data_IF_073006525146
#
_entry.id   IF_073006525146
#
_cell.length_a   1.000
_cell.length_b   1.000
_cell.length_c   1.000
_cell.angle_alpha   90.00
_cell.angle_beta   90.00
_cell.angle_gamma   90.00
#
_symmetry.space_group_name_H-M   'P 1'
#
loop_
_entity.id
_entity.type
_entity.pdbx_description
1 polymer ?
#
# COMPACT_ATOMS: atom_id res chain seq x y z
N UNK A 1 53.59 49.31 33.35
CA UNK A 1 52.30 49.86 33.10
C UNK A 1 51.66 49.54 31.47
N UNK A 2 51.70 48.48 31.12
CA UNK A 2 51.27 47.65 29.87
C UNK A 2 52.14 46.18 30.32
N UNK A 3 51.27 44.87 29.78
CA UNK A 3 50.97 43.88 30.05
C UNK A 3 50.23 43.57 31.58
N UNK A 4 49.19 43.94 31.53
CA UNK A 4 47.96 43.37 33.02
C UNK A 4 46.42 43.41 32.58
N UNK A 5 46.47 43.70 31.06
CA UNK A 5 44.97 44.01 30.80
C UNK A 5 44.83 42.82 29.21
N UNK A 6 45.56 41.96 29.31
CA UNK A 6 45.72 41.35 27.50
C UNK A 6 45.32 39.38 28.38
N UNK A 7 45.70 39.45 29.64
CA UNK A 7 45.21 38.11 29.93
C UNK A 7 43.72 38.26 31.12
N UNK A 8 43.18 38.91 31.14
CA UNK A 8 41.71 39.09 31.54
C UNK A 8 40.86 38.87 30.28
N UNK A 9 40.85 38.88 29.09
CA UNK A 9 39.81 38.32 27.94
C UNK A 9 39.91 37.41 27.47
N UNK A 10 40.91 36.62 28.24
CA UNK A 10 41.22 35.05 27.28
C UNK A 10 40.33 34.03 28.35
N UNK A 11 40.36 34.18 29.79
CA UNK A 11 39.61 33.78 30.59
C UNK A 11 37.82 33.89 30.55
N UNK A 12 37.04 34.57 29.64
CA UNK A 12 36.42 34.93 29.65
C UNK A 12 35.52 34.03 28.66
N UNK A 13 36.17 33.85 27.49
CA UNK A 13 35.41 32.77 26.37
C UNK A 13 35.18 31.77 26.40
N UNK A 14 36.15 30.52 27.60
CA UNK A 14 35.85 29.46 27.77
C UNK A 14 34.59 29.27 28.85
N UNK A 15 33.82 29.88 29.32
CA UNK A 15 32.89 29.66 30.43
C UNK A 15 31.57 29.93 29.60
N UNK A 16 31.77 30.79 28.45
CA UNK A 16 30.41 30.62 27.50
C UNK A 16 29.54 29.41 26.72
N UNK A 17 30.76 28.59 26.46
CA UNK A 17 30.77 27.08 25.74
C UNK A 17 29.91 25.92 26.38
N UNK A 18 29.80 26.17 28.05
CA UNK A 18 29.03 25.18 28.67
C UNK A 18 27.93 25.63 29.30
N UNK A 19 27.11 26.56 29.00
CA UNK A 19 26.08 27.02 29.02
C UNK A 19 24.96 26.44 28.10
N UNK A 20 25.18 25.88 27.15
CA UNK A 20 24.10 25.09 26.14
C UNK A 20 24.40 23.66 25.81
N UNK A 21 24.48 23.04 27.11
CA UNK A 21 23.87 21.86 27.07
C UNK A 21 23.09 21.73 28.02
N UNK A 22 21.89 22.44 28.37
CA UNK A 22 20.63 22.16 28.76
C UNK A 22 20.24 21.02 28.46
N UNK A 23 20.65 19.83 29.18
CA UNK A 23 19.67 18.58 29.08
C UNK A 23 18.38 19.39 29.28
N UNK A 24 17.50 19.45 27.63
CA UNK A 24 15.93 18.99 28.33
C UNK A 24 15.86 17.38 28.75
N UNK A 25 16.00 17.40 30.12
CA UNK A 25 15.10 16.19 30.67
C UNK A 25 14.08 15.81 29.58
N UNK A 26 14.66 14.88 28.80
CA UNK A 26 13.70 13.99 27.78
C UNK A 26 13.41 13.05 29.22
N UNK A 27 12.16 13.86 29.73
CA UNK A 27 11.22 12.59 30.05
C UNK A 27 11.04 11.80 29.33
N UNK A 28 12.01 10.34 29.71
CA UNK A 28 11.66 9.26 28.88
C UNK A 28 10.62 8.53 29.50
N UNK A 29 9.58 9.00 29.17
CA UNK A 29 7.81 8.20 29.25
C UNK A 29 8.90 6.86 29.29
N UNK A 30 8.61 6.12 30.31
CA UNK A 30 9.39 4.69 30.90
C UNK A 30 7.99 3.85 29.81
N UNK A 31 8.26 3.40 28.60
CA UNK A 31 7.25 2.67 27.53
C UNK A 31 6.93 1.75 28.59
N UNK A 32 6.45 1.47 29.15
CA UNK A 32 5.88 0.08 29.52
C UNK A 32 5.78 -1.07 28.68
N UNK A 33 7.22 -1.47 29.10
CA UNK A 33 7.20 -2.89 28.22
C UNK A 33 5.83 -3.44 27.66
N UNK A 34 5.77 -3.48 26.59
CA UNK A 34 4.71 -3.80 25.91
C UNK A 34 4.76 -5.17 25.74
N UNK A 35 3.74 -6.05 26.86
CA UNK A 35 3.62 -7.46 27.03
C UNK A 35 3.76 -8.34 25.42
N UNK A 36 4.81 -9.52 25.38
CA UNK A 36 4.62 -10.28 23.96
C UNK A 36 3.31 -10.89 24.22
N UNK A 37 2.76 -11.14 25.12
CA UNK A 37 1.00 -11.83 24.93
C UNK A 37 -0.12 -10.82 24.67
N UNK A 38 0.55 -9.23 25.13
CA UNK A 38 -1.06 -8.48 25.02
C UNK A 38 -1.33 -8.13 23.41
N UNK A 39 -2.29 -8.13 22.86
CA UNK A 39 -2.80 -7.33 21.88
C UNK A 39 -3.08 -6.02 21.74
N UNK A 40 -2.54 -4.67 21.08
CA UNK A 40 -2.86 -3.75 20.96
C UNK A 40 -3.71 -3.71 19.58
N UNK A 41 -4.37 -2.56 19.91
CA UNK A 41 -5.50 -2.28 18.95
C UNK A 41 -5.18 -0.63 18.10
N UNK A 42 -4.83 -0.74 16.80
CA UNK A 42 -4.59 0.67 15.85
C UNK A 42 -5.71 1.76 16.20
N UNK A 43 -6.23 2.61 17.11
CA UNK A 43 -6.84 3.55 16.89
C UNK A 43 -7.40 4.50 15.31
N UNK A 44 -6.44 4.29 14.47
CA UNK A 44 -6.39 5.37 13.51
C UNK A 44 -5.97 4.54 12.40
N UNK A 45 -5.71 4.60 11.25
CA UNK A 45 -5.02 3.68 9.98
C UNK A 45 -3.23 3.98 10.51
N UNK A 46 -2.49 3.19 9.97
CA UNK A 46 -0.87 3.70 10.21
C UNK A 46 -0.46 2.89 8.97
N UNK A 47 0.49 3.82 8.34
CA UNK A 47 1.61 3.36 7.37
C UNK A 47 2.53 2.01 8.26
N UNK A 48 2.25 0.66 7.38
CA UNK A 48 3.60 0.18 7.75
C UNK A 48 4.36 0.18 6.25
N UNK A 49 4.51 0.72 5.30
CA UNK A 49 5.47 1.28 4.39
C UNK A 49 4.75 1.85 3.42
N UNK A 50 5.67 2.69 2.14
CA UNK A 50 4.89 3.14 1.56
C UNK A 50 4.02 2.67 0.01
N UNK A 51 2.94 3.29 0.57
CA UNK A 51 1.91 2.68 -0.39
C UNK A 51 0.84 1.76 0.36
N UNK A 52 1.30 1.13 1.64
CA UNK A 52 0.53 -0.24 2.38
C UNK A 52 0.36 0.67 3.89
N UNK A 53 -1.00 1.11 3.91
CA UNK A 53 -1.36 1.35 5.72
C UNK A 53 -2.32 0.10 5.92
N UNK A 54 -2.09 0.24 7.28
CA UNK A 54 -2.48 -1.02 8.15
C UNK A 54 -4.32 0.11 8.60
N UNK A 55 -5.53 -0.94 8.26
CA UNK A 55 -6.87 0.25 8.71
C UNK A 55 -6.80 0.26 10.34
N UNK A 56 -7.63 1.12 10.41
CA UNK A 56 -8.12 1.32 12.14
C UNK A 56 -9.00 -0.17 12.56
N UNK A 57 -8.18 -0.32 13.88
CA UNK A 57 -8.79 -1.68 14.22
C UNK A 57 -7.88 -2.96 13.92
N UNK A 58 -7.14 -2.72 13.21
CA UNK A 58 -5.93 -3.95 13.53
C UNK A 58 -5.34 -3.90 14.62
N UNK A 59 -5.11 -5.28 14.83
CA UNK A 59 -4.68 -5.65 16.02
C UNK A 59 -3.61 -6.20 16.09
N UNK A 60 -2.33 -5.92 16.94
CA UNK A 60 -0.94 -6.06 16.65
C UNK A 60 -0.34 -6.33 18.04
N UNK A 61 0.72 -7.53 18.12
CA UNK A 61 1.72 -7.96 19.34
C UNK A 61 3.20 -7.84 19.01
N UNK A 62 4.15 -8.23 20.03
CA UNK A 62 5.72 -8.58 19.83
C UNK A 62 5.46 -10.01 19.63
N UNK A 63 5.98 -11.00 18.74
CA UNK A 63 5.90 -12.37 18.50
C UNK A 63 7.13 -12.71 19.68
N UNK A 64 7.83 -11.95 20.33
CA UNK A 64 9.08 -12.79 21.17
C UNK A 64 9.20 -11.41 21.86
N UNK A 65 10.08 -11.96 23.28
CA UNK A 65 10.67 -11.22 24.04
C UNK A 65 11.25 -9.86 23.71
N UNK A 66 12.60 -10.59 22.63
CA UNK A 66 13.83 -9.41 22.12
C UNK A 66 12.58 -8.65 21.50
N UNK A 67 11.69 -8.79 20.70
CA UNK A 67 10.61 -7.79 20.00
C UNK A 67 11.45 -7.80 18.81
N UNK A 68 11.91 -8.40 17.97
CA UNK A 68 12.31 -8.72 16.99
C UNK A 68 11.79 -8.76 15.66
N UNK A 69 10.05 -8.91 16.12
CA UNK A 69 8.93 -9.21 15.29
C UNK A 69 7.84 -8.91 15.63
N UNK A 70 6.74 -8.40 15.14
CA UNK A 70 5.15 -8.08 15.36
C UNK A 70 4.19 -9.23 14.64
N UNK A 71 3.58 -9.37 14.82
CA UNK A 71 2.20 -10.24 14.44
C UNK A 71 1.31 -9.26 14.18
N UNK A 72 0.50 -9.42 12.97
CA UNK A 72 -0.75 -8.59 12.77
C UNK A 72 -1.77 -9.46 12.22
N UNK A 73 -3.21 -8.51 12.95
CA UNK A 73 -4.34 -9.48 12.87
C UNK A 73 -5.42 -8.40 12.30
N UNK A 74 -5.51 -8.37 11.11
CA UNK A 74 -6.86 -7.32 10.31
C UNK A 74 -7.80 -7.06 11.19
N UNK A 75 -8.96 -6.61 11.19
CA UNK A 75 -9.99 -5.96 11.59
C UNK A 75 -11.22 -7.25 10.23
N UNK A 76 -12.45 -7.63 11.17
CA UNK A 76 -12.87 -8.03 9.82
C UNK A 76 -13.73 -7.37 8.68
N UNK A 77 -13.14 -8.09 7.28
CA UNK A 77 -13.71 -7.72 5.87
C UNK A 77 -12.57 -6.90 5.60
N UNK A 78 -11.16 -7.27 6.09
CA UNK A 78 -9.92 -6.98 5.58
C UNK A 78 -8.85 -8.36 5.55
N UNK A 79 -8.07 -8.31 4.36
CA UNK A 79 -7.11 -8.96 4.49
C UNK A 79 -5.56 -8.84 3.66
N UNK A 80 -4.93 -9.23 4.23
CA UNK A 80 -3.78 -9.04 3.38
C UNK A 80 -3.25 -9.54 1.97
N UNK A 81 -3.02 -8.68 0.79
CA UNK A 81 -2.42 -9.64 0.05
C UNK A 81 -1.03 -9.98 -0.10
N UNK A 82 -0.84 -11.43 -0.34
CA UNK A 82 0.47 -12.10 0.02
C UNK A 82 1.16 -12.63 -1.37
N UNK A 83 2.68 -12.30 -1.53
CA UNK A 83 2.74 -12.84 -3.10
C UNK A 83 4.23 -13.90 -2.08
N UNK A 84 4.21 -15.31 -2.96
CA UNK A 84 5.56 -15.67 -2.53
C UNK A 84 6.47 -15.57 -3.38
N UNK A 85 7.21 -15.12 -2.59
CA UNK A 85 8.73 -14.56 -3.84
C UNK A 85 9.51 -15.40 -4.36
N UNK A 86 9.47 -16.54 -4.54
CA UNK A 86 9.89 -17.67 -5.26
C UNK A 86 8.75 -17.71 -6.46
N UNK A 87 7.34 -18.41 -6.23
CA UNK A 87 6.75 -18.60 -7.12
C UNK A 87 5.55 -17.72 -8.04
N UNK A 88 5.65 -16.42 -6.67
CA UNK A 88 5.09 -15.54 -7.68
C UNK A 88 3.60 -15.41 -7.28
N UNK A 89 3.31 -16.96 -6.57
CA UNK A 89 1.73 -17.23 -6.51
C UNK A 89 1.22 -16.16 -5.38
N UNK A 90 -0.21 -16.16 -5.63
CA UNK A 90 -0.86 -14.74 -4.74
C UNK A 90 -1.98 -15.29 -3.81
N UNK A 91 -1.92 -14.93 -2.46
CA UNK A 91 -2.86 -15.53 -2.14
C UNK A 91 -3.41 -14.40 -0.94
N UNK A 92 -4.49 -14.74 0.37
CA UNK A 92 -5.12 -13.70 0.63
C UNK A 92 -5.02 -14.31 2.57
N UNK A 93 -4.83 -13.57 3.41
CA UNK A 93 -4.76 -14.29 4.64
C UNK A 93 -5.04 -12.79 5.51
N UNK A 94 -5.95 -12.84 6.85
CA UNK A 94 -6.42 -11.53 7.86
C UNK A 94 -5.19 -11.50 8.71
N UNK A 95 -3.89 -12.86 8.73
CA UNK A 95 -2.95 -12.06 9.64
C UNK A 95 -1.69 -12.04 8.88
N UNK A 96 -0.71 -11.11 9.10
CA UNK A 96 0.59 -10.87 8.79
C UNK A 96 1.75 -10.41 9.99
N UNK A 97 2.60 -10.04 9.30
CA UNK A 97 3.86 -8.96 10.23
C UNK A 97 4.96 -8.25 9.78
N UNK A 98 5.58 -8.02 11.14
CA UNK A 98 6.51 -6.80 10.22
C UNK A 98 8.27 -7.46 11.45
N UNK A 99 9.02 -7.72 10.91
CA UNK A 99 9.80 -7.97 11.52
C UNK A 99 11.59 -7.56 11.29
N UNK A 100 12.25 -7.49 12.14
CA UNK A 100 13.80 -6.44 11.71
C UNK A 100 14.88 -7.39 11.83
N UNK A 101 16.05 -7.51 10.59
CA UNK A 101 16.82 -8.07 10.40
C UNK A 101 17.93 -7.27 10.48
N UNK A 102 18.99 -7.85 11.14
CA UNK A 102 20.42 -7.89 11.28
C UNK A 102 21.31 -7.55 9.92
N UNK A 103 22.53 -7.48 9.53
CA UNK A 103 23.10 -8.01 8.50
C UNK A 103 24.04 -9.07 8.58
N UNK A 104 24.84 -8.16 10.23
CA UNK A 104 25.76 -9.20 10.42
C UNK A 104 25.55 -9.82 11.51
N UNK A 105 26.15 -9.80 13.17
CA UNK A 105 25.60 -10.03 14.29
C UNK A 105 25.28 -9.58 15.30
N UNK A 106 23.84 -9.32 15.83
CA UNK A 106 23.30 -8.91 16.83
C UNK A 106 21.96 -9.20 16.65
N UNK A 107 21.34 -7.97 17.03
CA UNK A 107 20.04 -8.12 16.97
C UNK A 107 19.09 -6.59 16.75
N UNK A 108 17.82 -6.39 16.38
CA UNK A 108 17.24 -5.43 16.13
C UNK A 108 16.44 -5.75 16.21
N UNK A 109 15.40 -4.66 17.06
CA UNK A 109 14.19 -4.22 17.89
C UNK A 109 13.36 -3.66 16.78
N UNK A 110 12.10 -4.35 16.72
CA UNK A 110 10.70 -3.65 16.15
C UNK A 110 10.46 -2.62 17.01
N UNK A 111 10.47 -1.08 16.42
CA UNK A 111 9.69 0.09 17.09
C UNK A 111 8.36 0.02 16.72
N UNK A 112 7.00 0.78 17.15
CA UNK A 112 6.30 1.33 16.34
C UNK A 112 6.06 2.98 17.30
N UNK A 113 5.87 3.47 15.91
CA UNK A 113 5.67 5.02 15.84
C UNK A 113 4.44 5.57 15.43
N UNK A 114 3.54 6.31 16.38
CA UNK A 114 2.14 6.72 15.76
C UNK A 114 2.14 7.60 14.45
N UNK A 115 3.28 8.57 14.33
CA UNK A 115 3.24 9.24 13.16
C UNK A 115 3.86 8.67 11.54
N UNK A 116 5.10 7.71 12.35
CA UNK A 116 5.92 6.94 11.24
C UNK A 116 5.79 5.59 10.86
N UNK A 117 4.81 4.83 11.93
CA UNK A 117 4.69 3.61 11.54
C UNK A 117 5.64 2.42 12.14
N UNK A 118 5.77 1.53 11.24
CA UNK A 118 6.57 0.55 12.07
C UNK A 118 7.88 0.55 11.21
N UNK A 119 8.96 0.42 12.39
CA UNK A 119 10.40 0.34 12.07
C UNK A 119 11.66 -0.43 12.60
N UNK A 120 12.76 -0.32 12.80
CA UNK A 120 13.69 -1.34 13.03
C UNK A 120 15.09 -0.17 13.82
N UNK A 121 15.37 -0.36 15.04
CA UNK A 121 15.84 0.14 15.75
C UNK A 121 17.31 -0.60 15.84
N UNK A 122 18.39 -0.16 15.32
CA UNK A 122 19.48 -1.13 16.44
C UNK A 122 20.04 -1.13 17.34
N UNK A 123 19.47 -1.80 17.62
CA UNK A 123 20.08 -2.77 19.12
C UNK A 123 21.41 -2.78 19.30
N UNK A 124 21.58 -4.35 19.41
CA UNK A 124 22.86 -5.06 19.48
C UNK A 124 23.36 -5.31 18.19
N UNK A 125 23.13 -4.65 17.04
CA UNK A 125 22.96 -5.00 15.49
C UNK A 125 24.28 -4.31 15.41
N UNK A 126 25.50 -5.01 14.96
CA UNK A 126 27.11 -4.05 14.35
C UNK A 126 26.80 -4.33 13.13
N UNK A 127 25.60 -4.16 12.20
CA UNK A 127 25.29 -4.11 10.94
C UNK A 127 24.33 -3.28 10.78
N UNK A 128 23.51 -3.48 9.10
CA UNK A 128 22.48 -2.38 8.85
C UNK A 128 20.85 -3.48 9.57
N UNK A 129 20.33 -2.95 9.80
CA UNK A 129 18.89 -3.28 10.28
C UNK A 129 17.91 -3.02 9.55
N UNK A 130 17.00 -4.28 8.92
CA UNK A 130 16.52 -3.67 8.25
C UNK A 130 14.91 -4.34 8.30
N UNK A 131 14.02 -3.46 8.03
CA UNK A 131 12.77 -4.51 8.26
C UNK A 131 12.37 -4.91 6.96
N UNK A 132 11.27 -5.82 7.14
CA UNK A 132 10.70 -7.28 6.56
C UNK A 132 9.22 -7.13 6.30
N UNK A 133 7.98 -6.87 5.64
CA UNK A 133 6.36 -7.16 6.14
C UNK A 133 6.67 -8.80 5.53
N UNK A 134 6.10 -9.79 6.08
CA UNK A 134 5.75 -11.13 6.31
C UNK A 134 4.66 -11.46 6.66
N UNK A 135 4.07 -12.84 6.36
CA UNK A 135 3.34 -13.78 6.93
C UNK A 135 3.79 -14.01 8.30
N UNK A 136 5.08 -13.55 8.64
CA UNK A 136 5.50 -14.44 10.00
C UNK A 136 7.38 -14.30 9.65
N UNK A 137 8.39 -14.68 10.69
CA UNK A 137 9.65 -14.71 10.77
C UNK A 137 10.17 -15.54 9.89
N UNK A 138 9.52 -16.66 9.33
CA UNK A 138 9.97 -17.74 8.14
C UNK A 138 8.91 -18.09 7.08
N UNK A 139 8.53 -17.20 7.06
CA UNK A 139 7.46 -17.06 5.51
C UNK A 139 8.27 -16.34 4.79
N UNK A 140 7.95 -17.23 3.40
CA UNK A 140 8.45 -16.59 2.59
C UNK A 140 7.33 -15.95 1.70
N UNK A 141 6.19 -15.57 2.49
CA UNK A 141 5.29 -14.43 1.53
C UNK A 141 5.65 -13.36 2.08
N UNK A 142 5.69 -12.65 1.36
CA UNK A 142 5.13 -10.82 1.49
C UNK A 142 4.44 -10.66 1.40
N UNK A 143 4.05 -9.13 2.05
CA UNK A 143 2.84 -8.36 1.97
C UNK A 143 3.11 -7.38 0.96
N UNK A 144 2.07 -7.29 0.44
CA UNK A 144 1.91 -6.85 -0.95
C UNK A 144 0.81 -5.11 -0.88
N UNK A 145 0.10 -5.79 0.03
CA UNK A 145 -1.12 -4.36 0.34
C UNK A 145 -2.28 -5.06 1.22
N UNK A 146 -3.05 -4.37 1.55
CA UNK A 146 -3.96 -4.11 2.41
C UNK A 146 -5.33 -4.67 1.37
N UNK A 147 -6.14 -5.52 1.41
CA UNK A 147 -7.57 -5.70 0.28
C UNK A 147 -8.71 -5.45 1.29
N UNK A 148 -10.03 -4.81 0.88
CA UNK A 148 -11.09 -4.77 1.37
C UNK A 148 -12.05 -5.73 0.89
N UNK A 149 -11.61 -7.43 1.97
CA UNK A 149 -11.94 -8.33 0.96
C UNK A 149 -14.31 -8.44 1.42
N UNK A 150 -14.06 -7.45 2.40
CA UNK A 150 -16.00 -7.60 2.33
C UNK A 150 -16.64 -6.94 0.86
N UNK A 151 -16.00 -6.40 0.42
CA UNK A 151 -16.48 -6.00 -1.57
C UNK A 151 -15.74 -7.18 -2.18
N UNK A 152 -16.70 -8.23 -2.08
CA UNK A 152 -16.49 -9.43 -3.50
C UNK A 152 -16.97 -9.84 -4.03
N UNK A 153 -17.15 -8.52 -4.76
CA UNK A 153 -18.45 -8.32 -6.38
C UNK A 153 -17.67 -7.27 -6.86
N UNK A 154 -18.09 -6.66 -8.30
CA UNK A 154 -17.77 -5.72 -8.61
C UNK A 154 -18.90 -4.98 -8.43
N UNK A 155 -18.33 -3.68 -7.75
CA UNK A 155 -19.05 -2.32 -7.46
C UNK A 155 -18.48 -1.06 -8.42
N UNK A 156 -19.22 -0.15 -8.56
CA UNK A 156 -19.48 0.92 -9.03
C UNK A 156 -19.10 2.06 -7.98
N UNK A 157 -19.15 1.74 -6.85
CA UNK A 157 -18.77 2.52 -5.21
C UNK A 157 -17.98 1.61 -4.89
N UNK A 158 -17.34 1.94 -3.52
CA UNK A 158 -16.18 1.86 -3.28
C UNK A 158 -16.68 2.25 -1.31
N UNK A 159 -16.81 0.65 -0.96
CA UNK A 159 -16.98 1.15 0.67
C UNK A 159 -16.16 1.01 1.56
N UNK A 160 -14.65 0.69 1.08
CA UNK A 160 -13.40 0.90 1.88
C UNK A 160 -12.46 1.03 0.31
N UNK A 161 -11.25 1.81 0.79
CA UNK A 161 -9.81 1.69 -0.05
C UNK A 161 -9.03 0.37 -0.13
N UNK A 162 -8.74 -0.11 -0.80
CA UNK A 162 -7.47 -1.02 -0.85
C UNK A 162 -6.07 0.02 -0.54
N UNK A 163 -5.07 -0.34 0.17
CA UNK A 163 -4.05 0.10 0.37
C UNK A 163 -2.34 -0.87 -0.13
N UNK A 164 -2.39 -0.84 -1.17
CA UNK A 164 -1.62 -1.64 -2.14
C UNK A 164 -0.11 -0.72 -2.31
N UNK A 165 1.18 -1.67 -2.48
CA UNK A 165 2.36 -1.01 -2.63
C UNK A 165 2.31 -1.43 -4.57
N UNK A 166 3.29 -0.50 -5.21
CA UNK A 166 3.54 -1.13 -6.46
C UNK A 166 3.41 -2.56 -7.26
N UNK A 167 3.80 -3.18 -6.52
CA UNK A 167 3.83 -4.34 -6.82
C UNK A 167 2.45 -5.18 -6.46
N UNK A 168 1.73 -4.50 -5.61
CA UNK A 168 0.89 -5.25 -4.77
C UNK A 168 -0.73 -4.94 -5.81
N UNK A 169 -0.39 -3.64 -6.60
CA UNK A 169 -1.44 -3.45 -8.16
C UNK A 169 -1.25 -4.77 -8.75
N UNK A 170 -0.26 -5.26 -9.29
CA UNK A 170 0.34 -6.16 -10.27
C UNK A 170 -0.10 -7.39 -9.73
N UNK A 171 0.24 -7.51 -8.34
CA UNK A 171 -0.36 -8.87 -7.76
C UNK A 171 -2.02 -9.27 -7.84
N UNK A 172 -2.39 -8.12 -7.16
CA UNK A 172 -4.09 -7.92 -7.31
C UNK A 172 -4.37 -8.54 -8.78
N UNK A 173 -4.09 -8.21 -9.41
CA UNK A 173 -4.71 -8.62 -11.06
C UNK A 173 -4.82 -10.33 -11.33
N UNK A 174 -3.09 -10.75 -10.28
CA UNK A 174 -3.24 -11.99 -10.87
C UNK A 174 -4.21 -13.34 -9.84
N UNK A 175 -4.93 -12.42 -9.43
CA UNK A 175 -6.01 -13.14 -8.49
C UNK A 175 -7.04 -13.72 -9.19
N UNK A 176 -7.31 -15.36 -8.67
CA UNK A 176 -8.00 -16.24 -9.90
C UNK A 176 -9.55 -15.52 -9.78
N UNK A 177 -9.80 -15.12 -8.45
CA UNK A 177 -11.31 -14.38 -7.65
C UNK A 177 -11.71 -13.08 -9.44
N UNK A 178 -10.53 -11.82 -9.24
CA UNK A 178 -10.67 -11.19 -10.11
C UNK A 178 -10.68 -11.74 -11.71
N UNK A 179 -10.19 -12.79 -11.92
CA UNK A 179 -9.85 -13.12 -13.39
C UNK A 179 -11.39 -13.32 -13.64
N UNK A 180 -11.87 -14.03 -12.91
CA UNK A 180 -13.27 -15.13 -12.79
C UNK A 180 -14.62 -14.04 -13.15
N UNK A 181 -14.10 -13.21 -12.30
CA UNK A 181 -15.19 -11.70 -12.36
C UNK A 181 -15.66 -11.20 -13.21
N UNK A 182 -14.40 -10.49 -13.99
CA UNK A 182 -14.20 -9.82 -14.93
C UNK A 182 -14.70 -10.42 -16.12
N UNK A 183 -14.88 -11.88 -16.47
CA UNK A 183 -15.18 -12.92 -17.49
C UNK A 183 -16.59 -13.08 -17.19
N UNK A 184 -16.86 -12.77 -16.19
CA UNK A 184 -18.50 -13.06 -15.63
C UNK A 184 -19.45 -11.83 -15.86
N UNK A 185 -18.77 -10.80 -15.93
CA UNK A 185 -19.08 -9.44 -15.81
C UNK A 185 -19.50 -9.06 -17.43
N UNK A 186 -18.88 -9.28 -17.68
CA UNK A 186 -18.80 -9.38 -19.55
C UNK A 186 -19.59 -10.57 -20.00
N UNK A 187 -19.52 -11.00 -19.72
CA UNK A 187 -20.57 -12.31 -20.18
C UNK A 187 -21.77 -12.02 -19.72
N UNK A 188 -22.22 -11.14 -18.64
CA UNK A 188 -23.20 -10.47 -18.33
C UNK A 188 -23.18 -9.28 -19.44
N UNK A 189 -22.67 -8.27 -19.47
CA UNK A 189 -23.07 -7.07 -20.42
C UNK A 189 -23.39 -7.31 -21.69
N UNK A 190 -22.21 -8.30 -22.69
CA UNK A 190 -22.21 -8.57 -23.93
C UNK A 190 -23.54 -9.36 -23.73
N UNK A 191 -24.38 -10.40 -22.92
CA UNK A 191 -25.61 -10.80 -23.45
C UNK A 191 -25.27 -12.42 -24.51
N UNK A 192 -24.06 -12.42 -24.32
CA UNK A 192 -23.64 -13.77 -25.58
C UNK A 192 -23.40 -13.31 -26.92
N UNK A 193 -23.33 -11.94 -27.03
CA UNK A 193 -23.02 -11.35 -27.98
C UNK A 193 -21.94 -11.77 -28.71
N UNK A 194 -21.05 -10.71 -30.36
CA UNK A 194 -20.50 -11.03 -30.48
C UNK A 194 -19.06 -9.83 -29.37
N UNK A 195 -18.26 -10.52 -28.42
CA UNK A 195 -17.45 -9.53 -28.25
C UNK A 195 -16.29 -8.71 -29.12
N UNK A 196 -16.19 -7.29 -29.07
CA UNK A 196 -15.54 -6.69 -29.76
C UNK A 196 -14.04 -6.97 -30.13
N UNK A 197 -13.16 -6.79 -31.29
CA UNK A 197 -12.24 -7.24 -31.45
C UNK A 197 -11.28 -6.39 -30.73
N UNK A 198 -11.26 -6.42 -29.46
CA UNK A 198 -10.22 -5.53 -28.71
C UNK A 198 -8.98 -5.26 -29.79
N UNK A 199 -8.13 -4.04 -29.59
CA UNK A 199 -7.60 -3.66 -30.30
C UNK A 199 -6.21 -4.73 -29.81
N UNK A 200 -5.68 -5.17 -30.29
CA UNK A 200 -4.30 -5.96 -29.56
C UNK A 200 -3.46 -4.93 -29.17
N UNK A 201 -3.05 -4.03 -27.63
CA UNK A 201 -2.52 -3.50 -27.76
C UNK A 201 -2.75 -2.39 -26.37
N UNK A 202 -2.37 -1.37 -25.81
CA UNK A 202 -2.87 -0.50 -25.21
C UNK A 202 -3.89 0.74 -25.54
N UNK A 203 -3.80 0.61 -26.97
CA UNK A 203 -4.31 2.01 -27.56
C UNK A 203 -5.94 1.98 -27.84
N UNK A 204 -6.65 2.18 -26.62
CA UNK A 204 -7.95 2.46 -26.80
C UNK A 204 -8.41 3.79 -27.81
N UNK A 205 -7.25 4.10 -28.43
CA UNK A 205 -7.91 5.70 -29.28
C UNK A 205 -8.63 5.30 -30.71
N UNK A 206 -8.43 3.91 -30.74
CA UNK A 206 -9.63 3.43 -32.05
C UNK A 206 -10.74 3.18 -31.71
N UNK A 207 -11.08 3.18 -30.68
CA UNK A 207 -12.53 2.83 -30.22
C UNK A 207 -13.36 3.86 -30.52
N UNK A 208 -15.11 3.58 -30.57
CA UNK A 208 -15.69 4.81 -30.67
C UNK A 208 -16.16 4.92 -29.76
N UNK A 209 -16.09 6.07 -29.44
CA UNK A 209 -17.00 6.93 -27.84
C UNK A 209 -18.86 7.03 -28.12
N UNK A 210 -19.15 6.13 -29.06
CA UNK A 210 -20.07 6.17 -29.76
C UNK A 210 -20.61 4.81 -29.21
N UNK A 211 -19.83 4.03 -29.24
CA UNK A 211 -20.31 2.30 -29.31
C UNK A 211 -19.75 2.22 -27.70
N UNK A 212 -18.62 2.46 -27.28
CA UNK A 212 -17.81 1.80 -25.88
C UNK A 212 -17.72 3.05 -24.81
N UNK A 213 -17.99 2.84 -23.49
CA UNK A 213 -17.17 3.67 -22.09
C UNK A 213 -16.59 2.85 -21.50
N UNK A 214 -15.78 3.64 -20.76
CA UNK A 214 -15.12 2.71 -19.43
C UNK A 214 -15.95 3.04 -18.14
N UNK A 215 -16.08 2.28 -18.04
CA UNK A 215 -16.79 2.21 -16.25
C UNK A 215 -15.82 1.94 -15.29
N UNK A 216 -15.83 3.40 -14.36
CA UNK A 216 -14.76 2.64 -13.24
C UNK A 216 -15.64 1.70 -12.25
N UNK A 217 -14.79 0.80 -12.18
CA UNK A 217 -15.16 -0.35 -11.01
C UNK A 217 -14.59 -0.43 -9.84
N UNK A 218 -14.86 -1.06 -8.64
CA UNK A 218 -13.72 -1.95 -7.33
C UNK A 218 -14.31 -2.94 -7.17
N UNK A 219 -12.92 -3.71 -6.86
CA UNK A 219 -12.84 -5.16 -6.37
C UNK A 219 -12.09 -4.69 -5.24
N UNK A 220 -12.40 -5.83 -4.36
CA UNK A 220 -11.68 -5.86 -2.51
C UNK A 220 -11.36 -4.00 -2.41
N UNK A 221 -12.32 -2.95 -2.61
CA UNK A 221 -11.80 -1.59 -2.68
C UNK A 221 -10.54 -1.48 -3.57
N UNK A 222 -10.04 -1.71 -4.26
CA UNK A 222 -9.23 -1.82 -5.18
C UNK A 222 -9.95 -1.08 -6.79
N UNK A 223 -9.27 -0.03 -7.09
CA UNK A 223 -10.15 0.65 -8.44
C UNK A 223 -9.74 0.12 -9.86
N UNK A 224 -10.66 0.00 -10.78
CA UNK A 224 -10.12 -0.15 -12.14
C UNK A 224 -11.39 0.08 -13.08
N UNK A 225 -11.08 -0.15 -14.35
CA UNK A 225 -11.53 0.36 -15.28
C UNK A 225 -12.22 -0.95 -15.99
N UNK A 226 -13.55 -0.99 -16.68
CA UNK A 226 -14.00 -2.34 -17.40
C UNK A 226 -14.50 -0.98 -18.57
N UNK A 227 -14.14 -1.52 -19.52
CA UNK A 227 -15.05 -1.14 -21.24
C UNK A 227 -15.73 -2.43 -21.54
N UNK A 228 -17.08 -1.37 -21.50
CA UNK A 228 -18.11 -1.45 -21.56
C UNK A 228 -18.74 -1.07 -22.79
N UNK A 229 -20.43 -1.44 -23.52
CA UNK A 229 -21.21 -1.05 -24.77
C UNK A 229 -21.53 0.44 -24.34
N UNK A 230 -21.04 1.63 -24.70
CA UNK A 230 -22.41 2.70 -24.62
C UNK A 230 -23.79 2.32 -24.91
N UNK A 231 -24.52 2.98 -23.83
CA UNK A 231 -25.86 2.26 -23.92
C UNK A 231 -26.95 3.69 -23.27
N UNK A 232 -27.34 4.66 -23.86
CA UNK A 232 -28.11 5.65 -23.87
C UNK A 232 -28.68 5.29 -22.31
N UNK A 233 -29.16 4.11 -22.16
CA UNK A 233 -30.46 3.77 -20.92
C UNK A 233 -28.98 2.89 -19.57
N UNK A 234 -27.53 2.37 -20.04
CA UNK A 234 -26.98 2.33 -19.00
C UNK A 234 -26.97 3.28 -18.06
N UNK A 235 -26.42 4.70 -18.41
CA UNK A 235 -26.52 5.67 -17.50
C UNK A 235 -28.25 5.81 -16.70
N UNK A 236 -28.67 5.34 -17.36
CA UNK A 236 -30.34 5.51 -16.40
C UNK A 236 -29.90 4.36 -15.65
N UNK A 237 -30.20 3.14 -15.88
CA UNK A 237 -29.74 1.82 -15.27
C UNK A 237 -28.97 2.17 -14.31
N UNK A 238 -28.12 3.05 -14.00
CA UNK A 238 -26.92 2.82 -13.50
C UNK A 238 -26.06 4.53 -12.66
N UNK A 239 -27.12 5.47 -12.40
CA UNK A 239 -26.49 6.58 -13.02
C UNK A 239 -25.27 7.37 -11.58
N UNK A 240 -25.24 6.49 -11.14
CA UNK A 240 -23.94 6.66 -10.24
C UNK A 240 -22.34 6.34 -10.33
N UNK A 241 -22.30 5.69 -11.70
CA UNK A 241 -21.43 5.20 -12.78
C UNK A 241 -20.61 6.19 -13.37
N UNK A 242 -19.22 6.43 -12.87
CA UNK A 242 -18.42 6.93 -13.58
C UNK A 242 -18.13 6.57 -14.44
N UNK A 243 -18.65 7.13 -15.86
CA UNK A 243 -18.40 6.97 -17.42
C UNK A 243 -17.16 7.92 -18.31
N UNK A 244 -16.47 6.99 -18.78
CA UNK A 244 -15.00 8.08 -19.26
C UNK A 244 -15.14 7.61 -20.66
N UNK A 245 -15.35 8.48 -21.25
CA UNK A 245 -15.45 8.09 -22.92
C UNK A 245 -13.38 7.42 -23.38
N UNK A 246 -13.99 6.50 -24.39
CA UNK A 246 -12.52 5.81 -24.51
C UNK A 246 -11.41 6.59 -25.40
N UNK A 247 -11.38 7.77 -26.07
CA UNK A 247 -10.73 8.92 -26.76
C UNK A 247 -9.72 9.36 -25.05
N UNK A 248 -11.05 9.70 -24.01
CA UNK A 248 -10.26 10.20 -22.86
C UNK A 248 -10.07 9.67 -22.01
N UNK A 249 -10.28 8.03 -22.20
CA UNK A 249 -9.14 6.76 -21.45
C UNK A 249 -7.59 7.65 -21.19
N UNK A 250 -7.33 7.43 -19.53
CA UNK A 250 -6.26 8.04 -19.09
C UNK A 250 -5.13 7.23 -20.20
N UNK A 251 -4.69 8.34 -20.67
CA UNK A 251 -3.67 8.11 -21.67
C UNK A 251 -2.05 8.22 -21.00
N UNK A 252 -1.88 8.43 -19.62
CA UNK A 252 -1.38 8.77 -18.31
C UNK A 252 -1.85 8.25 -17.26
N UNK A 253 -1.23 7.80 -16.35
CA UNK A 253 -1.48 8.06 -14.77
C UNK A 253 -1.02 9.16 -14.85
N UNK A 254 -1.17 9.33 -13.01
CA UNK A 254 -0.65 10.55 -12.66
C UNK A 254 -0.19 9.64 -11.43
N UNK A 255 0.69 10.31 -10.69
CA UNK A 255 1.73 10.21 -9.43
C UNK A 255 1.58 11.03 -8.61
N UNK A 256 0.10 10.82 -7.46
CA UNK A 256 0.20 11.83 -6.58
C UNK A 256 0.63 11.62 -5.61
N UNK A 257 2.10 10.82 -5.67
CA UNK A 257 2.87 10.75 -4.11
C UNK A 257 3.74 9.39 -4.94
N UNK A 258 4.91 9.56 -4.53
CA UNK A 258 6.02 8.61 -4.17
C UNK A 258 7.45 8.09 -5.82
N UNK A 259 8.19 7.36 -4.96
CA UNK A 259 9.56 7.84 -5.62
C UNK A 259 9.57 6.98 -7.33
N UNK A 260 8.62 6.60 -8.04
CA UNK A 260 8.33 5.42 -8.88
C UNK A 260 8.42 6.20 -10.47
N UNK A 261 9.04 5.21 -11.14
CA UNK A 261 9.00 5.45 -12.56
C UNK A 261 7.73 5.98 -13.00
N UNK A 262 7.56 7.08 -13.63
CA UNK A 262 6.20 7.43 -13.96
C UNK A 262 4.87 6.39 -14.13
N UNK A 263 4.16 7.12 -13.50
CA UNK A 263 2.33 6.23 -13.42
C UNK A 263 1.76 5.48 -15.22
N UNK A 264 2.14 4.16 -15.12
CA UNK A 264 1.54 3.66 -16.46
C UNK A 264 -0.14 3.17 -16.38
N UNK A 265 -0.54 3.40 -17.72
CA UNK A 265 -1.77 2.31 -18.05
C UNK A 265 -1.30 1.04 -18.47
N UNK A 266 -1.97 0.20 -17.62
CA UNK A 266 -2.14 -1.46 -17.91
C UNK A 266 -3.22 -1.93 -18.27
N UNK A 267 -3.54 -3.13 -18.78
CA UNK A 267 -4.06 -4.07 -18.81
C UNK A 267 -3.92 -5.47 -18.33
N UNK A 268 -4.93 -6.16 -17.88
CA UNK A 268 -5.72 -7.47 -17.37
C UNK A 268 -6.56 -7.85 -18.04
N UNK A 269 -6.32 -9.41 -18.49
CA UNK A 269 -7.72 -10.06 -19.00
C UNK A 269 -7.19 -11.16 -20.00
N UNK A 270 -7.90 -11.99 -20.35
CA UNK A 270 -7.66 -12.44 -21.65
C UNK A 270 -8.48 -12.37 -22.38
N UNK A 271 -7.71 -12.59 -23.70
CA UNK A 271 -8.59 -12.33 -24.85
C UNK A 271 -9.43 -10.85 -24.84
N UNK A 272 -10.54 -10.67 -24.80
CA UNK A 272 -11.76 -10.29 -25.07
C UNK A 272 -12.17 -9.37 -23.66
N UNK A 273 -11.76 -9.92 -22.60
CA UNK A 273 -12.11 -9.81 -21.41
C UNK A 273 -11.11 -9.10 -20.16
N UNK A 274 -11.30 -7.92 -20.92
CA UNK A 274 -9.96 -6.80 -20.36
C UNK A 274 -10.93 -5.72 -19.29
N UNK A 275 -9.63 -5.16 -17.87
CA UNK A 275 -9.86 -4.37 -17.01
C UNK A 275 -8.51 -3.95 -17.13
N UNK A 276 -8.80 -2.14 -17.41
CA UNK A 276 -7.68 -1.23 -17.25
C UNK A 276 -7.33 -0.88 -15.89
N UNK A 277 -6.00 -0.73 -15.72
CA UNK A 277 -5.91 -0.34 -13.80
C UNK A 277 -4.18 0.65 -14.53
N UNK A 278 -3.97 1.59 -13.23
CA UNK A 278 -3.18 2.46 -13.00
C UNK A 278 -1.69 2.16 -11.78
N UNK A 279 -0.76 1.26 -12.61
CA UNK A 279 0.54 0.86 -12.01
C UNK A 279 1.54 1.76 -12.12
N UNK A 280 3.15 1.81 -10.92
CA UNK A 280 3.94 2.57 -11.23
C UNK A 280 4.04 3.08 -10.40
N UNK A 281 3.76 3.49 -9.45
CA UNK A 281 3.49 4.51 -8.32
C UNK A 281 2.19 3.64 -7.17
N UNK A 282 2.78 3.88 -5.80
CA UNK A 282 1.62 4.09 -4.80
C UNK A 282 0.62 4.37 -4.66
N UNK A 283 0.42 5.44 -4.86
CA UNK A 283 -0.67 6.47 -5.99
C UNK A 283 -0.95 6.88 -6.85
N UNK A 284 -1.64 5.93 -7.75
CA UNK A 284 -1.64 6.11 -9.15
C UNK A 284 -2.90 6.38 -9.56
N UNK A 285 -3.07 7.80 -9.58
CA UNK A 285 -4.91 8.02 -10.18
C UNK A 285 -4.75 7.93 -11.73
N UNK A 286 -5.96 7.35 -12.05
CA UNK A 286 -6.26 7.42 -13.43
C UNK A 286 -6.71 9.15 -13.92
N UNK A 287 -6.09 9.66 -14.52
CA UNK A 287 -6.40 11.21 -14.67
C UNK A 287 -7.84 11.08 -15.80
N UNK A 288 -8.97 11.58 -15.27
CA UNK A 288 -9.72 12.00 -15.73
C UNK A 288 -9.59 13.11 -17.33
#
# INVERSE_FOLDING_TARGET
>A
MKNLIFNLFSLFVTFALLASCQQAEVEMAQETLKSVDSYQTLAQAQPLEEGIELPKGTQWKYTDASQTSVEFVLPQGYSFLLQDKETKAVSLAPTGGYSCTCSASGSCTVIFNNSAGYGCLSGTCTGKCTGQKTKGLKSNLEILGVLYTAQDDISYETAAKASLSAAGIEAFTQLPELQKLIQEHYDFVYGGGDLPDFPKGEDLVQLSEEDYVLAQSYFYGQAFQLLIPYSPDFSFFFPDVKLTAPGDAPKSCSCTSGEGKGCALKKVGRWTYVAYYCTGCTTCTMND
#
